data_IF_270770959286
#
_entry.id   IF_270770959286
#
_cell.length_a   1.000
_cell.length_b   1.000
_cell.length_c   1.000
_cell.angle_alpha   90.00
_cell.angle_beta   90.00
_cell.angle_gamma   90.00
#
_symmetry.space_group_name_H-M   'P 1'
#
loop_
_entity.id
_entity.type
_entity.pdbx_description
1 polymer ?
#
# COMPACT_ATOMS: atom_id res chain seq x y z
N UNK A 1 10.98 -21.09 18.75
CA UNK A 1 11.13 -20.65 17.59
C UNK A 1 9.82 -20.46 18.06
N UNK A 2 9.32 -18.89 17.03
CA UNK A 2 8.17 -18.20 16.85
C UNK A 2 8.30 -17.25 18.53
N UNK A 3 8.23 -16.06 18.59
CA UNK A 3 7.24 -14.58 18.12
C UNK A 3 8.28 -13.78 17.31
N UNK A 4 8.04 -13.61 16.29
CA UNK A 4 7.94 -12.70 15.35
C UNK A 4 6.87 -12.15 15.15
N UNK A 5 6.48 -10.85 15.13
CA UNK A 5 4.80 -10.29 14.36
C UNK A 5 3.87 -11.57 13.78
N UNK A 6 3.16 -11.93 14.71
CA UNK A 6 2.37 -13.07 14.02
C UNK A 6 2.14 -12.88 12.70
N UNK A 7 2.26 -13.88 11.97
CA UNK A 7 2.23 -13.48 10.61
C UNK A 7 0.43 -13.60 9.97
N UNK A 8 -0.26 -13.51 10.71
CA UNK A 8 -1.50 -13.24 10.66
C UNK A 8 -1.83 -11.53 10.51
N UNK A 9 -0.57 -10.95 11.36
CA UNK A 9 -0.50 -9.31 11.40
C UNK A 9 -0.37 -8.93 10.11
N UNK A 10 0.74 -9.86 9.88
CA UNK A 10 1.86 -9.12 8.39
C UNK A 10 0.95 -9.23 7.25
N UNK A 11 0.20 -10.57 7.03
CA UNK A 11 -0.74 -10.64 5.79
C UNK A 11 -1.63 -9.73 6.18
N UNK A 12 -2.33 -9.47 7.53
CA UNK A 12 -3.77 -8.26 7.50
C UNK A 12 -3.20 -6.85 6.92
N UNK A 13 -2.02 -6.75 7.56
CA UNK A 13 -1.57 -5.13 7.11
C UNK A 13 -1.44 -4.92 5.20
N UNK A 14 -1.04 -5.86 4.99
CA UNK A 14 -0.78 -6.45 3.01
C UNK A 14 -2.29 -6.42 2.48
N UNK A 15 -2.97 -7.03 3.31
CA UNK A 15 -4.30 -7.12 2.47
C UNK A 15 -4.77 -5.67 2.61
N UNK A 16 -4.31 -4.75 4.35
CA UNK A 16 -5.02 -3.46 4.25
C UNK A 16 -4.58 -2.14 2.91
N UNK A 17 -3.61 -2.80 3.26
CA UNK A 17 -2.59 -1.52 2.32
C UNK A 17 -2.55 -1.93 0.77
N UNK A 18 -3.00 -3.45 0.32
CA UNK A 18 -3.72 -3.58 -1.21
C UNK A 18 -4.31 -2.81 -1.00
N UNK A 19 -5.77 -3.00 -0.09
CA UNK A 19 -7.15 -2.22 -0.29
C UNK A 19 -6.85 -0.92 -0.11
N UNK A 20 -5.78 -0.07 0.37
CA UNK A 20 -6.16 1.32 0.20
C UNK A 20 -5.24 1.94 -0.76
N UNK A 21 -4.18 0.98 -1.58
CA UNK A 21 -3.75 1.15 -3.04
C UNK A 21 -4.87 0.64 -3.78
N UNK A 22 -5.86 0.13 -4.27
CA UNK A 22 -7.10 -0.37 -5.31
C UNK A 22 -7.94 1.15 -5.01
N UNK A 23 -8.22 1.49 -3.31
CA UNK A 23 -9.02 2.58 -3.32
C UNK A 23 -8.39 3.73 -3.66
N UNK A 24 -6.93 4.23 -3.59
CA UNK A 24 -6.37 5.26 -4.01
C UNK A 24 -6.53 4.89 -5.88
N UNK A 25 -6.44 4.32 -6.73
CA UNK A 25 -7.21 3.75 -7.93
C UNK A 25 -8.30 4.04 -8.48
N UNK A 26 -9.20 3.57 -7.89
CA UNK A 26 -10.43 3.58 -8.12
C UNK A 26 -10.85 5.50 -7.91
N UNK A 27 -10.45 6.33 -7.30
CA UNK A 27 -10.59 7.62 -6.68
C UNK A 27 -10.04 8.53 -7.77
N UNK A 28 -8.25 7.93 -8.33
CA UNK A 28 -7.90 8.56 -9.29
C UNK A 28 -8.78 8.38 -10.28
N UNK A 29 -9.29 7.00 -10.68
CA UNK A 29 -10.13 6.86 -11.90
C UNK A 29 -11.57 7.50 -12.43
N UNK A 30 -12.38 7.93 -10.84
CA UNK A 30 -13.10 8.43 -10.78
C UNK A 30 -12.82 9.84 -11.40
N UNK A 31 -12.11 10.33 -10.45
CA UNK A 31 -11.59 12.09 -10.96
C UNK A 31 -11.37 12.47 -12.19
N UNK A 32 -10.35 11.50 -13.00
CA UNK A 32 -10.32 11.42 -14.43
C UNK A 32 -11.28 11.01 -14.91
N UNK A 33 -11.75 10.59 -16.34
CA UNK A 33 -12.18 10.14 -16.86
C UNK A 33 -11.84 8.95 -17.37
N UNK A 34 -10.78 7.74 -16.78
CA UNK A 34 -10.24 6.79 -17.24
C UNK A 34 -8.68 7.36 -16.90
N UNK A 35 -7.89 6.00 -17.04
CA UNK A 35 -6.34 6.13 -17.27
C UNK A 35 -6.00 6.84 -18.38
N UNK A 36 -6.70 7.42 -19.30
CA UNK A 36 -5.94 8.01 -20.32
C UNK A 36 -4.28 8.58 -19.82
N UNK A 37 -3.58 9.74 -20.78
CA UNK A 37 -2.00 10.08 -20.62
C UNK A 37 -2.02 11.16 -19.30
N UNK A 38 -2.74 11.56 -18.54
CA UNK A 38 -3.01 12.38 -17.49
C UNK A 38 -2.88 11.43 -16.27
N UNK A 39 -4.30 10.29 -16.54
CA UNK A 39 -4.53 9.76 -15.37
C UNK A 39 -3.68 8.33 -15.02
N UNK A 40 -2.42 7.91 -16.13
CA UNK A 40 -1.15 7.84 -15.98
C UNK A 40 -0.12 8.04 -14.97
N UNK A 41 0.05 9.19 -14.61
CA UNK A 41 0.64 9.70 -13.66
C UNK A 41 -0.26 9.97 -12.14
N UNK A 42 -1.65 9.73 -12.27
CA UNK A 42 -2.27 9.20 -11.10
C UNK A 42 -2.29 7.65 -10.67
N UNK A 43 -1.76 6.75 -11.65
CA UNK A 43 -1.58 5.36 -11.28
C UNK A 43 -0.02 5.26 -10.72
N UNK A 44 0.69 6.19 -11.21
CA UNK A 44 2.32 6.23 -10.75
C UNK A 44 2.55 6.67 -9.58
N UNK A 45 1.74 7.94 -9.08
CA UNK A 45 1.46 8.48 -7.71
C UNK A 45 1.13 7.29 -6.89
N UNK A 46 0.03 6.60 -7.22
CA UNK A 46 -0.47 5.76 -6.53
C UNK A 46 0.32 4.46 -5.94
N UNK A 47 1.21 3.81 -6.91
CA UNK A 47 2.03 3.24 -6.66
C UNK A 47 3.52 3.79 -6.02
N UNK A 48 3.65 4.78 -5.81
CA UNK A 48 4.82 5.83 -4.76
C UNK A 48 3.90 5.70 -3.49
N UNK A 49 3.01 5.74 -3.47
CA UNK A 49 2.17 5.77 -2.16
C UNK A 49 1.97 4.44 -1.74
N UNK A 50 2.09 3.79 -2.45
CA UNK A 50 1.83 2.33 -2.10
C UNK A 50 2.97 1.98 -1.54
N UNK A 51 4.43 1.71 -2.06
CA UNK A 51 5.38 1.59 -1.76
C UNK A 51 5.93 2.10 -0.64
N UNK A 52 5.79 3.78 -0.21
CA UNK A 52 6.12 4.19 1.14
C UNK A 52 5.17 3.85 1.98
N UNK A 53 3.94 3.41 1.73
CA UNK A 53 3.43 2.76 3.01
C UNK A 53 3.89 1.34 3.41
N UNK A 54 3.97 0.52 2.61
CA UNK A 54 4.93 -0.52 2.69
C UNK A 54 5.54 -1.04 3.18
N UNK A 55 6.41 0.08 2.96
CA UNK A 55 8.37 0.54 3.93
C UNK A 55 8.07 0.82 5.18
N UNK A 56 6.98 2.02 5.00
CA UNK A 56 6.88 2.25 6.23
C UNK A 56 6.46 1.03 7.09
N UNK A 57 5.54 0.57 6.95
CA UNK A 57 5.06 -0.82 7.65
C UNK A 57 6.25 -1.35 8.15
N UNK A 58 7.12 -1.85 6.76
CA UNK A 58 8.17 -2.82 7.07
C UNK A 58 9.19 -2.46 8.33
N UNK A 59 9.60 -0.84 7.97
CA UNK A 59 10.51 -0.13 9.30
C UNK A 59 9.76 -0.32 10.48
N UNK A 60 8.48 -0.01 10.51
CA UNK A 60 8.12 -0.18 12.11
C UNK A 60 7.64 -1.42 12.53
N UNK A 61 7.73 -2.78 11.27
CA UNK A 61 8.26 -3.73 12.04
C UNK A 61 9.05 -4.74 12.17
N UNK A 62 10.50 -3.79 11.83
CA UNK A 62 11.59 -4.02 12.43
C UNK A 62 12.04 -4.01 13.57
N UNK A 63 11.46 -2.42 13.85
CA UNK A 63 11.64 -1.83 15.35
C UNK A 63 10.98 -2.58 16.64
N UNK A 64 10.10 -3.34 16.16
CA UNK A 64 9.42 -4.69 17.09
C UNK A 64 10.03 -5.44 17.46
N UNK A 65 10.94 -6.24 16.59
CA UNK A 65 11.66 -7.27 16.74
C UNK A 65 12.85 -7.58 17.84
N UNK A 66 13.35 -5.94 17.99
CA UNK A 66 14.05 -5.77 19.00
C UNK A 66 13.77 -6.10 20.64
#
# INVERSE_FOLDING_TARGET
>A
MSEGPDARLEAGIAILSTLVFIAILVAAGTMSEGFGETGAYGVIGAVVVFILVMAGVGYWLSGKQE
#
